data_IF_411017603012
#
_entry.id   IF_411017603012
#
_cell.length_a   1.000
_cell.length_b   1.000
_cell.length_c   1.000
_cell.angle_alpha   90.00
_cell.angle_beta   90.00
_cell.angle_gamma   90.00
#
_symmetry.space_group_name_H-M   'P 1'
#
loop_
_entity.id
_entity.type
_entity.pdbx_description
1 polymer ?
2 non-polymer ?
3 water ?
#
# COMPACT_ATOMS: atom_id res chain seq x y z
N UNK A 1 -2.79 14.48 -13.99
CA UNK A 1 -2.61 13.73 -12.72
C UNK A 1 -1.50 14.32 -11.87
N UNK A 2 -1.84 14.71 -10.64
CA UNK A 2 -0.85 15.20 -9.68
C UNK A 2 -0.26 14.08 -8.79
N UNK A 3 1.03 14.21 -8.45
CA UNK A 3 1.71 13.25 -7.57
C UNK A 3 2.96 13.89 -6.96
N UNK A 4 3.45 13.33 -5.86
CA UNK A 4 4.65 13.82 -5.19
C UNK A 4 5.67 12.71 -5.20
N UNK A 5 6.94 13.09 -5.33
CA UNK A 5 8.01 12.12 -5.28
C UNK A 5 8.48 11.94 -3.87
N UNK A 6 8.53 10.69 -3.45
CA UNK A 6 8.99 10.32 -2.13
C UNK A 6 9.95 9.16 -2.26
N UNK A 7 10.75 8.97 -1.23
CA UNK A 7 11.70 7.89 -1.19
C UNK A 7 11.69 7.30 0.19
N UNK A 8 11.76 5.99 0.31
CA UNK A 8 11.82 5.35 1.63
C UNK A 8 13.07 4.52 1.75
N UNK A 9 13.65 4.52 2.94
CA UNK A 9 14.65 3.55 3.31
C UNK A 9 14.00 2.20 3.49
N UNK A 10 14.81 1.17 3.65
CA UNK A 10 14.29 -0.17 3.90
C UNK A 10 13.48 -0.13 5.21
N UNK A 11 12.33 -0.80 5.26
CA UNK A 11 11.46 -0.75 6.43
C UNK A 11 11.00 -2.12 6.78
N UNK A 12 10.75 -2.32 8.08
CA UNK A 12 10.16 -3.55 8.58
C UNK A 12 8.68 -3.32 8.75
N UNK A 13 7.90 -4.21 8.17
CA UNK A 13 6.45 -4.13 8.26
C UNK A 13 5.92 -5.32 9.01
N UNK A 14 5.03 -5.04 9.95
CA UNK A 14 4.42 -6.08 10.76
C UNK A 14 2.92 -6.11 10.49
N UNK A 15 2.38 -7.29 10.23
CA UNK A 15 0.94 -7.40 10.00
C UNK A 15 0.53 -8.79 9.59
N UNK A 16 -0.44 -8.85 8.69
CA UNK A 16 -0.99 -10.10 8.20
C UNK A 16 -1.12 -10.05 6.69
N UNK A 17 -0.52 -11.04 6.03
CA UNK A 17 -0.60 -11.22 4.60
C UNK A 17 -1.55 -12.36 4.23
N UNK A 18 -2.50 -12.08 3.37
CA UNK A 18 -3.29 -13.12 2.73
C UNK A 18 -2.95 -13.17 1.24
N UNK A 19 -3.30 -14.28 0.59
CA UNK A 19 -2.94 -14.52 -0.79
C UNK A 19 -4.20 -14.90 -1.56
N UNK A 20 -4.38 -14.22 -2.70
CA UNK A 20 -5.52 -14.44 -3.60
C UNK A 20 -5.08 -14.85 -4.99
N UNK A 21 -6.01 -15.47 -5.72
CA UNK A 21 -5.66 -16.05 -7.01
C UNK A 21 -4.98 -15.04 -7.93
N UNK A 22 -5.44 -13.80 -7.88
CA UNK A 22 -4.91 -12.76 -8.75
C UNK A 22 -5.45 -11.41 -8.29
N UNK A 23 -5.20 -10.37 -9.08
CA UNK A 23 -5.56 -9.01 -8.71
C UNK A 23 -7.05 -8.72 -8.71
N UNK A 24 -7.77 -9.39 -9.62
CA UNK A 24 -9.23 -9.30 -9.70
C UNK A 24 -9.92 -9.95 -8.51
N UNK A 25 -9.55 -11.20 -8.27
CA UNK A 25 -10.03 -11.95 -7.13
C UNK A 25 -9.75 -11.22 -5.83
N UNK A 26 -8.56 -10.67 -5.72
CA UNK A 26 -8.20 -9.95 -4.52
C UNK A 26 -9.29 -8.91 -4.19
N UNK A 27 -9.80 -8.22 -5.20
CA UNK A 27 -10.73 -7.12 -4.96
C UNK A 27 -12.02 -7.65 -4.39
N UNK A 28 -12.44 -8.83 -4.81
CA UNK A 28 -13.57 -9.47 -4.15
C UNK A 28 -13.34 -9.65 -2.63
N UNK A 29 -12.10 -9.90 -2.21
CA UNK A 29 -11.86 -10.32 -0.81
C UNK A 29 -11.19 -9.29 0.13
N UNK A 30 -10.50 -8.29 -0.44
CA UNK A 30 -9.72 -7.36 0.38
C UNK A 30 -10.62 -6.61 1.35
N UNK A 31 -11.76 -6.10 0.87
CA UNK A 31 -12.69 -5.42 1.81
C UNK A 31 -13.01 -6.34 3.00
N UNK A 32 -13.20 -7.63 2.71
CA UNK A 32 -13.56 -8.62 3.71
C UNK A 32 -12.36 -8.90 4.63
N UNK A 33 -11.17 -8.88 4.06
CA UNK A 33 -9.96 -9.03 4.83
C UNK A 33 -9.90 -7.88 5.80
N UNK A 34 -10.06 -6.64 5.34
CA UNK A 34 -10.03 -5.49 6.24
C UNK A 34 -11.08 -5.68 7.34
N UNK A 35 -12.24 -6.14 6.93
CA UNK A 35 -13.37 -6.23 7.86
C UNK A 35 -13.05 -7.23 8.95
N UNK A 36 -12.48 -8.36 8.56
CA UNK A 36 -12.08 -9.37 9.54
C UNK A 36 -10.96 -8.87 10.48
N UNK A 37 -10.01 -8.11 9.95
CA UNK A 37 -8.95 -7.58 10.81
C UNK A 37 -9.53 -6.61 11.84
N UNK A 38 -10.44 -5.73 11.43
CA UNK A 38 -11.10 -4.86 12.41
C UNK A 38 -11.86 -5.70 13.45
N UNK A 39 -12.70 -6.59 12.95
CA UNK A 39 -13.61 -7.36 13.82
C UNK A 39 -12.87 -8.14 14.85
N UNK A 40 -11.76 -8.75 14.43
CA UNK A 40 -10.97 -9.56 15.34
C UNK A 40 -9.95 -8.74 16.17
N UNK A 41 -9.93 -7.42 16.06
CA UNK A 41 -9.05 -6.62 16.90
C UNK A 41 -7.62 -6.45 16.34
N UNK A 42 -7.40 -6.97 15.13
CA UNK A 42 -6.04 -6.95 14.55
C UNK A 42 -5.65 -5.54 14.25
N UNK A 43 -6.59 -4.73 13.74
CA UNK A 43 -6.24 -3.35 13.45
C UNK A 43 -5.84 -2.61 14.73
N UNK A 44 -6.67 -2.71 15.76
CA UNK A 44 -6.41 -2.08 17.04
C UNK A 44 -5.02 -2.48 17.52
N UNK A 45 -4.69 -3.75 17.40
CA UNK A 45 -3.42 -4.24 17.93
C UNK A 45 -2.25 -3.69 17.15
N UNK A 46 -2.39 -3.66 15.83
CA UNK A 46 -1.28 -3.20 14.99
C UNK A 46 -1.06 -1.73 15.18
N UNK A 47 -2.12 -0.98 15.41
CA UNK A 47 -2.01 0.45 15.62
C UNK A 47 -1.09 0.72 16.82
N UNK A 48 -1.21 -0.14 17.84
CA UNK A 48 -0.35 0.02 19.03
C UNK A 48 1.12 -0.15 18.67
N UNK A 49 1.42 -1.08 17.77
CA UNK A 49 2.80 -1.43 17.37
C UNK A 49 3.43 -0.52 16.34
N UNK A 50 2.66 0.42 15.81
CA UNK A 50 3.20 1.29 14.77
C UNK A 50 4.32 2.14 15.36
N UNK A 51 5.55 1.98 14.85
CA UNK A 51 6.69 2.66 15.47
C UNK A 51 6.88 4.05 14.90
N UNK A 52 5.94 4.50 14.08
CA UNK A 52 5.96 5.85 13.52
C UNK A 52 6.64 6.08 12.16
N UNK A 53 7.36 5.10 11.62
CA UNK A 53 8.09 5.32 10.35
C UNK A 53 7.17 5.79 9.23
N UNK A 54 6.01 5.16 9.13
CA UNK A 54 4.96 5.66 8.26
C UNK A 54 3.72 5.87 9.12
N UNK A 55 3.07 7.01 8.94
CA UNK A 55 1.95 7.37 9.77
C UNK A 55 0.65 6.90 9.16
N UNK A 56 0.20 5.75 9.61
CA UNK A 56 -1.05 5.17 9.14
C UNK A 56 -0.92 3.67 9.04
N UNK A 57 -1.92 3.04 8.46
CA UNK A 57 -1.87 1.60 8.27
C UNK A 57 -1.70 1.38 6.78
N UNK A 58 -0.89 0.40 6.41
CA UNK A 58 -0.67 0.12 5.00
C UNK A 58 -1.51 -1.04 4.52
N UNK A 59 -1.97 -0.95 3.28
CA UNK A 59 -2.50 -2.08 2.54
C UNK A 59 -1.57 -2.31 1.36
N UNK A 60 -0.70 -3.32 1.46
CA UNK A 60 0.30 -3.58 0.41
C UNK A 60 -0.17 -4.65 -0.54
N UNK A 61 -0.05 -4.37 -1.83
CA UNK A 61 -0.25 -5.35 -2.88
C UNK A 61 1.11 -5.92 -3.29
N UNK A 62 1.27 -7.21 -3.03
CA UNK A 62 2.53 -7.92 -3.19
C UNK A 62 2.38 -8.95 -4.28
N UNK A 63 3.11 -8.78 -5.38
CA UNK A 63 3.02 -9.80 -6.43
C UNK A 63 3.72 -11.08 -6.02
N UNK A 64 3.11 -12.21 -6.32
CA UNK A 64 3.72 -13.50 -6.02
C UNK A 64 4.31 -14.11 -7.29
N UNK A 65 5.33 -14.93 -7.12
CA UNK A 65 6.08 -15.46 -8.25
C UNK A 65 5.30 -16.45 -9.10
N UNK A 66 4.21 -17.01 -8.57
CA UNK A 66 3.38 -17.92 -9.36
C UNK A 66 2.21 -17.18 -10.02
N UNK A 67 2.19 -15.84 -9.92
CA UNK A 67 1.16 -15.03 -10.56
C UNK A 67 -0.02 -14.68 -9.63
N UNK A 68 -0.02 -15.25 -8.44
CA UNK A 68 -0.99 -14.87 -7.43
C UNK A 68 -0.68 -13.47 -6.91
N UNK A 69 -1.62 -12.92 -6.16
CA UNK A 69 -1.41 -11.62 -5.55
C UNK A 69 -1.76 -11.68 -4.09
N UNK A 70 -0.84 -11.20 -3.25
CA UNK A 70 -1.07 -11.12 -1.82
C UNK A 70 -1.35 -9.69 -1.43
N UNK A 71 -2.06 -9.52 -0.31
CA UNK A 71 -2.39 -8.21 0.22
C UNK A 71 -2.03 -8.27 1.67
N UNK A 72 -1.26 -7.30 2.15
CA UNK A 72 -0.80 -7.30 3.53
C UNK A 72 -1.24 -6.03 4.18
N UNK A 73 -2.00 -6.23 5.24
CA UNK A 73 -2.37 -5.16 6.13
C UNK A 73 -1.28 -5.07 7.18
N UNK A 74 -0.66 -3.91 7.32
CA UNK A 74 0.53 -3.82 8.16
C UNK A 74 0.84 -2.41 8.61
N UNK A 75 1.67 -2.34 9.66
CA UNK A 75 2.28 -1.08 10.07
C UNK A 75 3.81 -1.19 10.12
N UNK A 76 4.48 -0.05 10.05
CA UNK A 76 5.92 -0.04 10.24
C UNK A 76 6.18 -0.30 11.72
N UNK A 77 6.93 -1.35 12.01
CA UNK A 77 7.21 -1.74 13.37
C UNK A 77 8.54 -2.47 13.49
N UNK A 78 9.19 -2.37 14.65
CA UNK A 78 10.50 -3.00 14.88
C UNK A 78 10.34 -4.51 15.07
N UNK A 79 11.28 -5.30 14.58
CA UNK A 79 11.18 -6.76 14.76
C UNK A 79 11.33 -7.11 16.24
N UNK A 80 10.39 -7.87 16.79
CA UNK A 80 10.24 -8.00 18.25
C UNK A 80 9.48 -9.26 18.70
N UNK A 81 9.14 -9.28 20.00
CA UNK A 81 8.61 -10.47 20.65
C UNK A 81 7.09 -10.53 20.57
N UNK A 82 6.45 -9.36 20.59
CA UNK A 82 5.01 -9.29 20.36
C UNK A 82 4.70 -9.69 18.92
N UNK A 83 5.71 -9.59 18.06
CA UNK A 83 5.57 -9.79 16.62
C UNK A 83 5.34 -11.24 16.19
N UNK A 84 5.63 -12.18 17.09
CA UNK A 84 5.71 -13.59 16.75
C UNK A 84 4.45 -14.15 16.04
N UNK A 85 3.25 -13.69 16.43
CA UNK A 85 1.97 -14.10 15.81
C UNK A 85 1.68 -13.42 14.46
N UNK A 86 2.55 -12.51 14.06
CA UNK A 86 2.34 -11.70 12.87
C UNK A 86 3.31 -12.07 11.80
N UNK A 87 2.89 -11.73 10.59
CA UNK A 87 3.74 -11.79 9.41
C UNK A 87 4.63 -10.54 9.43
N UNK A 88 5.84 -10.69 8.96
CA UNK A 88 6.79 -9.61 8.97
C UNK A 88 7.50 -9.63 7.65
N UNK A 89 7.62 -8.48 7.00
CA UNK A 89 8.42 -8.40 5.80
C UNK A 89 9.35 -7.22 5.88
N UNK A 90 10.38 -7.26 5.06
CA UNK A 90 11.24 -6.13 4.83
C UNK A 90 10.72 -5.47 3.55
N UNK A 91 10.36 -4.19 3.60
CA UNK A 91 9.97 -3.46 2.40
C UNK A 91 11.22 -2.79 1.87
N UNK A 92 11.74 -3.29 0.78
CA UNK A 92 13.01 -2.78 0.24
C UNK A 92 12.97 -1.31 -0.16
N UNK A 93 14.09 -0.66 0.06
CA UNK A 93 14.23 0.77 -0.22
C UNK A 93 13.75 1.08 -1.63
N UNK A 94 13.06 2.20 -1.82
CA UNK A 94 12.65 2.57 -3.18
C UNK A 94 12.23 4.01 -3.20
N UNK A 95 12.29 4.60 -4.39
CA UNK A 95 11.59 5.84 -4.67
C UNK A 95 10.16 5.52 -5.13
N UNK A 96 9.27 6.52 -5.01
CA UNK A 96 7.85 6.38 -5.33
C UNK A 96 7.24 7.61 -5.98
N UNK A 97 6.23 7.38 -6.81
CA UNK A 97 5.19 8.35 -7.08
C UNK A 97 4.04 8.13 -6.08
N UNK A 98 3.64 9.23 -5.45
CA UNK A 98 2.63 9.18 -4.40
C UNK A 98 1.41 10.00 -4.82
N UNK A 99 0.28 9.31 -4.94
CA UNK A 99 -0.96 9.92 -5.39
C UNK A 99 -1.94 10.03 -4.22
N UNK A 100 -2.93 10.92 -4.33
CA UNK A 100 -3.97 11.04 -3.34
C UNK A 100 -5.32 10.67 -3.90
N UNK A 101 -6.03 9.87 -3.13
CA UNK A 101 -7.41 9.55 -3.41
C UNK A 101 -8.23 10.25 -2.35
N UNK A 102 -9.04 11.21 -2.77
CA UNK A 102 -9.91 11.90 -1.83
C UNK A 102 -11.34 11.45 -2.00
N UNK A 103 -11.90 10.94 -0.91
CA UNK A 103 -13.28 10.51 -0.88
C UNK A 103 -13.44 9.41 0.13
N UNK A 104 -14.68 8.99 0.37
CA UNK A 104 -14.97 7.89 1.29
C UNK A 104 -14.34 6.61 0.77
N UNK A 105 -13.76 5.81 1.68
CA UNK A 105 -13.13 4.53 1.36
C UNK A 105 -14.19 3.45 1.33
N UNK A 106 -14.06 2.43 0.46
CA UNK A 106 -13.05 2.11 -0.56
C UNK A 106 -13.29 2.75 -1.93
N UNK A 107 -14.53 3.16 -2.25
CA UNK A 107 -14.88 3.58 -3.61
C UNK A 107 -13.87 4.56 -4.17
N UNK A 108 -13.55 5.61 -3.40
CA UNK A 108 -12.61 6.64 -3.85
C UNK A 108 -11.21 6.08 -4.12
N UNK A 109 -10.83 5.06 -3.36
CA UNK A 109 -9.52 4.45 -3.56
C UNK A 109 -9.53 3.58 -4.83
N UNK A 110 -10.63 2.86 -5.03
CA UNK A 110 -10.79 2.00 -6.20
C UNK A 110 -10.79 2.82 -7.46
N UNK A 111 -11.43 3.97 -7.38
CA UNK A 111 -11.51 4.82 -8.55
C UNK A 111 -10.19 5.49 -8.82
N UNK A 112 -9.57 6.04 -7.79
CA UNK A 112 -8.28 6.68 -7.99
C UNK A 112 -7.26 5.67 -8.52
N UNK A 113 -7.33 4.45 -7.98
CA UNK A 113 -6.36 3.42 -8.35
C UNK A 113 -6.49 3.09 -9.84
N UNK A 114 -7.71 3.08 -10.35
CA UNK A 114 -7.92 2.90 -11.77
C UNK A 114 -7.20 3.98 -12.59
N UNK A 115 -7.37 5.23 -12.16
CA UNK A 115 -6.76 6.37 -12.82
C UNK A 115 -5.24 6.22 -12.82
N UNK A 116 -4.70 5.79 -11.67
CA UNK A 116 -3.26 5.78 -11.46
C UNK A 116 -2.65 4.78 -12.38
N UNK A 117 -3.24 3.59 -12.40
CA UNK A 117 -2.72 2.53 -13.24
C UNK A 117 -2.70 3.00 -14.69
N UNK A 118 -3.77 3.63 -15.12
CA UNK A 118 -3.85 4.14 -16.48
C UNK A 118 -2.75 5.17 -16.67
N UNK A 119 -2.58 6.06 -15.70
CA UNK A 119 -1.55 7.08 -15.81
C UNK A 119 -0.14 6.50 -15.91
N UNK A 120 0.22 5.55 -15.04
CA UNK A 120 1.59 5.06 -15.02
C UNK A 120 1.89 4.09 -16.13
N UNK A 121 0.88 3.78 -16.92
CA UNK A 121 1.06 3.03 -18.14
C UNK A 121 2.06 3.68 -19.12
N UNK A 122 2.28 4.99 -19.03
CA UNK A 122 3.21 5.64 -19.95
C UNK A 122 4.61 5.79 -19.35
N UNK A 123 4.84 5.06 -18.27
CA UNK A 123 6.14 5.06 -17.60
C UNK A 123 6.67 3.66 -17.44
N UNK A 124 6.49 2.86 -18.49
CA UNK A 124 6.75 1.40 -18.40
C UNK A 124 8.19 1.01 -17.99
N UNK A 125 9.17 1.84 -18.34
CA UNK A 125 10.57 1.53 -18.02
C UNK A 125 10.88 1.97 -16.61
N UNK A 126 9.95 2.72 -16.02
CA UNK A 126 10.19 3.32 -14.71
C UNK A 126 9.37 2.72 -13.53
N UNK A 127 8.21 2.15 -13.82
CA UNK A 127 7.50 1.42 -12.78
C UNK A 127 8.21 0.10 -12.52
N UNK A 128 7.83 -0.57 -11.43
CA UNK A 128 8.49 -1.79 -10.98
C UNK A 128 7.45 -2.81 -10.58
N UNK A 129 7.14 -3.73 -11.51
CA UNK A 129 6.03 -4.65 -11.38
C UNK A 129 6.22 -5.69 -10.31
N UNK A 130 7.47 -6.07 -10.03
CA UNK A 130 7.72 -7.08 -8.98
C UNK A 130 7.81 -6.50 -7.57
N UNK A 131 7.81 -5.17 -7.46
CA UNK A 131 7.87 -4.45 -6.21
C UNK A 131 6.48 -4.17 -5.67
N UNK A 132 6.31 -4.16 -4.33
CA UNK A 132 4.97 -3.92 -3.76
C UNK A 132 4.52 -2.48 -3.92
N UNK A 133 3.24 -2.23 -4.16
CA UNK A 133 2.71 -0.86 -4.10
C UNK A 133 1.68 -0.87 -3.00
N UNK A 134 1.38 0.29 -2.44
CA UNK A 134 0.45 0.27 -1.30
C UNK A 134 -0.40 1.50 -1.14
N UNK A 135 -1.50 1.27 -0.44
CA UNK A 135 -2.39 2.30 0.07
C UNK A 135 -1.92 2.64 1.48
N UNK A 136 -1.85 3.92 1.80
CA UNK A 136 -1.54 4.34 3.14
C UNK A 136 -2.74 5.07 3.73
N UNK A 137 -3.27 4.55 4.85
CA UNK A 137 -4.44 5.08 5.53
C UNK A 137 -4.07 5.76 6.83
N UNK A 138 -4.06 7.09 6.79
CA UNK A 138 -3.74 7.93 7.92
C UNK A 138 -4.93 7.97 8.87
N UNK A 139 -4.70 8.35 10.11
CA UNK A 139 -5.80 8.63 11.06
C UNK A 139 -6.91 9.53 10.50
N UNK A 140 -8.16 9.13 10.71
CA UNK A 140 -9.30 9.92 10.23
C UNK A 140 -10.52 9.08 9.98
N UNK A 141 -11.58 9.72 9.48
CA UNK A 141 -12.87 9.07 9.24
C UNK A 141 -13.02 8.61 7.81
N UNK A 142 -12.87 7.31 7.55
CA UNK A 142 -12.82 6.83 6.18
C UNK A 142 -14.20 6.74 5.51
N UNK A 143 -15.27 7.13 6.22
CA UNK A 143 -16.58 7.26 5.59
C UNK A 143 -16.79 8.71 5.12
N UNK A 144 -15.82 9.59 5.38
CA UNK A 144 -15.91 10.98 4.92
C UNK A 144 -15.38 11.24 3.49
N UNK A 145 -16.06 12.17 2.81
CA UNK A 145 -15.69 12.59 1.46
C UNK A 145 -14.51 13.52 1.49
N UNK A 146 -13.99 13.80 2.68
CA UNK A 146 -12.81 14.66 2.80
C UNK A 146 -11.57 13.81 3.07
N UNK A 147 -11.78 12.52 3.27
CA UNK A 147 -10.67 11.63 3.62
C UNK A 147 -9.69 11.46 2.47
N UNK A 148 -8.41 11.47 2.80
CA UNK A 148 -7.36 11.23 1.83
C UNK A 148 -6.60 9.92 2.06
N UNK A 149 -6.74 9.00 1.13
CA UNK A 149 -5.89 7.81 1.06
C UNK A 149 -4.69 8.14 0.17
N UNK A 150 -3.49 7.76 0.59
CA UNK A 150 -2.33 7.90 -0.31
C UNK A 150 -2.05 6.58 -1.02
N UNK A 151 -1.62 6.68 -2.28
CA UNK A 151 -1.27 5.53 -3.07
C UNK A 151 0.19 5.65 -3.48
N UNK A 152 0.98 4.66 -3.08
CA UNK A 152 2.44 4.69 -3.27
C UNK A 152 2.87 3.65 -4.31
N UNK A 153 3.29 4.13 -5.49
CA UNK A 153 3.79 3.31 -6.59
C UNK A 153 5.33 3.39 -6.76
N UNK A 154 6.06 2.26 -6.65
CA UNK A 154 7.53 2.31 -6.74
C UNK A 154 8.00 2.67 -8.13
N UNK A 155 9.10 3.41 -8.23
CA UNK A 155 9.69 3.72 -9.52
C UNK A 155 11.22 3.66 -9.45
N UNK A 156 11.84 3.37 -10.60
CA UNK A 156 13.27 3.47 -10.81
C UNK A 156 13.55 4.36 -12.04
N UNK A 157 14.52 5.25 -11.92
CA UNK A 157 15.09 5.92 -13.08
C UNK A 157 14.14 6.94 -13.65
N UNK A 158 13.20 7.39 -12.82
CA UNK A 158 12.17 8.29 -13.28
C UNK A 158 12.76 9.58 -13.85
N UNK A 159 13.95 9.95 -13.38
CA UNK A 159 14.55 11.21 -13.84
C UNK A 159 14.95 11.17 -15.30
N UNK A 160 15.01 9.95 -15.87
CA UNK A 160 15.50 9.81 -17.23
C UNK A 160 14.33 9.83 -18.22
N UNK A 161 13.11 9.80 -17.70
CA UNK A 161 11.90 9.82 -18.54
C UNK A 161 11.92 11.07 -19.39
N UNK A 162 11.70 10.94 -20.69
CA UNK A 162 11.80 12.08 -21.57
C UNK A 162 10.80 13.22 -21.25
N UNK A 163 9.70 12.90 -20.58
CA UNK A 163 8.74 13.91 -20.10
C UNK A 163 9.42 14.93 -19.20
N UNK A 164 10.58 14.56 -18.65
CA UNK A 164 11.24 15.40 -17.67
C UNK A 164 12.48 16.10 -18.22
N UNK A 165 12.52 16.31 -19.53
CA UNK A 165 13.64 17.00 -20.21
C UNK A 165 13.12 17.88 -21.33
#
# INVERSE_FOLDING_TARGET
MEYQLQQLASLTLVGIKETYENGRQAQQHIAGFWQRCYQEGVIADLQLKNNGDLAGILGLCIPELDGKMSYMIAVTGDNSADIAKYDVITLASSKYMVFEAQGAVPKAVQQKMEEVHHYIHQYQANTVKSAPFFELYQDGDTTSEKYITEIWMPVKGLEHHHHHH
#
